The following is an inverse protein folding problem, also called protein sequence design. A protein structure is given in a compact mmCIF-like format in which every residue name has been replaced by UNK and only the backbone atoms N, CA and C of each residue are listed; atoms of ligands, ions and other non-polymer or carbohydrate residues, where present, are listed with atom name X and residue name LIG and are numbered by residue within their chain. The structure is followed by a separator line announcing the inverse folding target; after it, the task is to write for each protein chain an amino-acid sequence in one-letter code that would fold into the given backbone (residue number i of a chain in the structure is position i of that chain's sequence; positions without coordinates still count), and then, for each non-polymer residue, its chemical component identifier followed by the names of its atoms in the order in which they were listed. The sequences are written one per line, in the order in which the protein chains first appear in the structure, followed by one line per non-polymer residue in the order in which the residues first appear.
data_IF_821997062225
#
_entry.id   IF_821997062225
#
_cell.length_a   1.000
_cell.length_b   1.000
_cell.length_c   1.000
_cell.angle_alpha   90.00
_cell.angle_beta   90.00
_cell.angle_gamma   90.00
#
_symmetry.space_group_name_H-M   'P 1'
#
loop_
_entity.id
_entity.type
_entity.pdbx_description
1 polymer ?
#
# COMPACT_ATOMS: atom_id res chain seq x y z
N UNK A 1 -9.70 -34.13 -23.86
CA UNK A 1 -10.77 -33.58 -23.00
C UNK A 1 -9.48 -32.79 -22.03
N UNK A 2 -10.17 -31.49 -21.04
CA UNK A 2 -9.13 -31.70 -19.87
C UNK A 2 -8.04 -30.27 -19.91
N UNK A 3 -8.08 -29.57 -20.77
CA UNK A 3 -7.30 -28.30 -20.74
C UNK A 3 -8.07 -26.83 -19.99
N UNK A 4 -9.38 -27.23 -19.25
CA UNK A 4 -9.89 -26.30 -18.36
C UNK A 4 -10.24 -26.41 -17.07
N UNK A 5 -9.55 -27.82 -16.49
CA UNK A 5 -8.80 -27.96 -15.04
C UNK A 5 -8.06 -26.95 -15.08
N UNK A 6 -6.80 -27.01 -15.17
CA UNK A 6 -5.52 -26.18 -15.07
C UNK A 6 -5.83 -24.72 -15.15
N UNK A 7 -6.62 -24.43 -16.18
CA UNK A 7 -7.04 -22.93 -16.21
C UNK A 7 -7.87 -22.69 -14.73
N UNK A 8 -8.52 -23.18 -14.29
CA UNK A 8 -9.99 -23.26 -12.94
C UNK A 8 -8.48 -23.13 -12.13
N UNK A 9 -7.81 -24.37 -11.97
CA UNK A 9 -7.02 -24.15 -10.75
C UNK A 9 -5.96 -23.40 -10.59
N UNK A 10 -5.35 -22.67 -12.02
CA UNK A 10 -4.91 -21.32 -12.00
C UNK A 10 -5.25 -20.25 -11.13
N UNK A 11 -6.71 -20.43 -11.81
CA UNK A 11 -7.77 -18.83 -11.55
C UNK A 11 -7.58 -19.06 -10.00
N UNK A 12 -8.34 -19.89 -9.58
CA UNK A 12 -8.00 -20.34 -8.20
C UNK A 12 -7.35 -19.68 -7.34
N UNK A 13 -6.07 -20.60 -7.47
CA UNK A 13 -4.57 -20.17 -6.96
C UNK A 13 -4.56 -19.37 -6.64
N UNK A 14 -4.68 -18.31 -8.54
CA UNK A 14 -4.06 -16.66 -8.38
C UNK A 14 -4.99 -15.86 -7.76
N UNK A 15 -6.11 -16.23 -7.49
CA UNK A 15 -7.31 -15.87 -6.42
C UNK A 15 -7.27 -15.51 -4.89
N UNK A 16 -6.85 -16.98 -4.74
CA UNK A 16 -6.14 -17.17 -3.46
C UNK A 16 -4.98 -16.23 -2.84
N UNK A 17 -3.80 -16.10 -3.83
CA UNK A 17 -2.55 -15.50 -3.98
C UNK A 17 -2.77 -13.76 -3.29
N UNK A 18 -3.93 -13.49 -4.05
CA UNK A 18 -4.29 -12.13 -3.78
C UNK A 18 -4.60 -11.77 -2.40
N UNK A 19 -5.55 -12.57 -2.32
CA UNK A 19 -6.41 -12.31 -1.29
C UNK A 19 -5.83 -12.70 0.04
N UNK A 20 -4.33 -13.69 0.40
CA UNK A 20 -3.74 -13.57 1.15
C UNK A 20 -2.63 -12.57 1.05
N UNK A 21 -2.31 -11.75 -0.39
CA UNK A 21 -1.44 -10.54 0.00
C UNK A 21 -2.08 -9.78 0.44
N UNK A 22 -3.39 -9.25 0.06
CA UNK A 22 -4.27 -7.99 0.35
C UNK A 22 -4.29 -8.19 2.04
N UNK A 23 -4.52 -9.56 2.58
CA UNK A 23 -4.63 -10.02 4.22
C UNK A 23 -3.47 -9.44 4.81
N UNK A 24 -1.66 -9.81 3.89
CA UNK A 24 -0.94 -9.29 5.11
C UNK A 24 -0.59 -8.15 5.12
N UNK A 25 -0.68 -7.60 4.01
CA UNK A 25 -0.78 -6.06 3.57
C UNK A 25 -1.21 -5.35 4.77
N UNK A 26 -3.02 -5.63 5.06
CA UNK A 26 -3.84 -5.00 5.67
C UNK A 26 -3.13 -5.40 7.19
N UNK A 27 -2.70 -6.93 7.51
CA UNK A 27 -2.62 -6.78 9.18
C UNK A 27 -1.15 -6.23 9.37
N UNK A 28 0.02 -6.13 8.57
CA UNK A 28 0.90 -5.59 8.35
C UNK A 28 0.92 -3.98 9.01
N UNK A 29 0.23 -3.50 7.91
CA UNK A 29 -0.62 -1.89 7.85
C UNK A 29 -1.16 -1.88 9.18
N UNK A 30 -2.38 -2.27 9.64
CA UNK A 30 -2.98 -2.69 10.96
C UNK A 30 -1.91 -2.18 11.98
N UNK A 31 -1.29 -3.21 12.35
CA UNK A 31 -0.25 -3.00 13.47
C UNK A 31 0.48 -2.54 13.58
N UNK A 32 1.18 -1.58 12.46
CA UNK A 32 2.17 -0.59 12.71
C UNK A 32 1.48 0.62 12.91
N UNK A 33 0.23 0.58 12.36
CA UNK A 33 -0.78 2.34 12.84
C UNK A 33 -1.05 1.57 14.66
N UNK A 34 -1.39 0.55 15.14
CA UNK A 34 -1.57 0.66 16.55
C UNK A 34 -0.51 1.06 17.02
N UNK A 35 1.00 -0.02 16.85
CA UNK A 35 2.11 0.64 17.75
C UNK A 35 2.76 1.71 17.62
N UNK A 36 2.37 2.60 16.67
CA UNK A 36 2.22 4.44 16.21
C UNK A 36 1.19 4.65 17.54
N UNK A 37 0.30 4.50 17.30
CA UNK A 37 -0.91 4.97 18.17
C UNK A 37 -0.98 4.77 19.50
N UNK A 38 -0.02 3.50 20.07
CA UNK A 38 0.33 3.26 21.53
C UNK A 38 0.90 4.29 22.10
N UNK A 39 2.37 4.67 21.14
CA UNK A 39 3.68 5.58 21.58
C UNK A 39 2.56 7.13 21.63
N UNK A 40 1.82 7.25 21.05
CA UNK A 40 1.19 8.75 21.01
C UNK A 40 1.43 9.54 22.24
N UNK A 41 1.87 10.50 23.09
CA UNK A 41 1.92 11.48 24.33
C UNK A 41 0.56 12.21 24.38
N UNK A 42 0.38 12.37 25.08
CA UNK A 42 -0.89 13.05 25.33
C UNK A 42 -0.68 15.00 24.84
N UNK A 43 0.65 15.39 24.50
CA UNK A 43 1.24 15.99 23.98
C UNK A 43 0.96 16.28 22.57
N UNK A 44 1.28 15.22 22.32
CA UNK A 44 1.52 14.74 20.78
C UNK A 44 0.26 14.93 19.76
N UNK A 45 -1.10 14.33 20.33
CA UNK A 45 -2.32 14.57 20.61
C UNK A 45 -2.92 15.59 20.29
N UNK A 46 -2.41 16.36 21.17
CA UNK A 46 -3.31 18.05 21.13
C UNK A 46 -2.35 18.91 20.24
N UNK A 47 -0.91 18.77 19.77
CA UNK A 47 -0.36 19.16 18.66
C UNK A 47 -0.90 19.14 17.60
N UNK A 48 -1.48 17.71 17.26
CA UNK A 48 -1.90 17.56 15.97
C UNK A 48 -3.10 18.15 15.80
N UNK A 49 -4.11 17.97 17.08
CA UNK A 49 -5.80 18.50 17.07
C UNK A 49 -5.24 20.12 16.58
N UNK A 50 -3.94 20.73 17.27
CA UNK A 50 -3.88 22.25 16.76
C UNK A 50 -3.23 22.07 15.56
N UNK A 51 -2.11 21.72 15.44
CA UNK A 51 -2.00 21.68 13.67
C UNK A 51 -3.25 21.14 12.70
N UNK A 52 -3.90 20.51 13.38
CA UNK A 52 -5.11 20.32 12.02
C UNK A 52 -5.88 21.53 12.08
N UNK A 53 -6.45 21.99 13.23
CA UNK A 53 -7.16 23.28 13.54
C UNK A 53 -6.92 24.53 12.55
N UNK A 54 -5.54 25.17 12.75
CA UNK A 54 -4.86 26.16 12.54
C UNK A 54 -4.91 25.69 10.79
N UNK A 55 -4.89 24.06 10.23
CA UNK A 55 -4.81 24.43 8.91
C UNK A 55 -6.05 25.02 8.36
N UNK A 56 -7.14 24.84 8.80
CA UNK A 56 -8.69 24.74 7.90
C UNK A 56 -8.52 26.21 7.74
N UNK A 57 -9.41 25.85 6.33
CA UNK A 57 -9.71 27.15 5.80
C UNK A 57 -10.87 28.24 6.39
N UNK A 58 -11.56 26.97 7.09
CA UNK A 58 -13.07 28.17 7.91
C UNK A 58 -12.17 28.70 9.14
N UNK A 59 -10.83 28.16 9.91
CA UNK A 59 -10.28 28.85 10.96
C UNK A 59 -9.81 29.88 10.94
N UNK A 60 -8.91 30.15 9.31
CA UNK A 60 -8.25 31.27 8.58
C UNK A 60 -9.41 32.19 8.16
N UNK A 61 -10.74 31.93 7.75
CA UNK A 61 -11.42 32.35 7.88
C UNK A 61 -12.07 33.83 8.92
N UNK A 62 -12.37 32.71 9.89
CA UNK A 62 -13.07 32.74 11.14
C UNK A 62 -12.01 34.07 12.27
N UNK A 63 -10.80 34.07 12.21
CA UNK A 63 -9.44 34.15 12.83
C UNK A 63 -9.33 36.21 11.96
N UNK A 64 -9.33 35.80 10.83
CA UNK A 64 -9.14 36.90 9.74
C UNK A 64 -10.36 37.91 10.23
N UNK A 65 -11.66 37.26 10.52
CA UNK A 65 -12.89 38.67 10.45
C UNK A 65 -12.82 38.59 12.22
N UNK A 66 -12.38 37.94 13.24
CA UNK A 66 -11.98 38.65 14.57
C UNK A 66 -10.92 39.41 14.12
N UNK A 67 -9.69 39.42 14.30
CA UNK A 67 -8.87 40.34 13.98
C UNK A 67 -9.09 41.78 13.44
N UNK A 68 -10.24 41.94 12.32
CA UNK A 68 -10.26 42.86 11.46
C UNK A 68 -11.65 43.21 12.79
N UNK A 69 -12.59 42.32 13.17
CA UNK A 69 -13.49 43.26 14.59
C UNK A 69 -12.81 43.72 15.98
N UNK A 70 -11.77 43.15 16.13
CA UNK A 70 -10.63 43.81 16.67
C UNK A 70 -10.44 45.30 16.90
N UNK A 71 -9.74 45.05 15.04
CA UNK A 71 -9.36 46.72 15.17
C UNK A 71 -10.08 47.64 14.81
N UNK A 72 -11.83 47.17 14.32
CA UNK A 72 -12.91 48.28 14.47
C UNK A 72 -13.39 48.35 15.23
N UNK A 73 -13.70 47.26 17.07
CA UNK A 73 -13.80 47.71 18.07
C UNK A 73 -13.20 48.53 18.69
N UNK A 74 -12.10 48.56 18.21
CA UNK A 74 -10.74 49.72 19.26
C UNK A 74 -10.44 50.93 18.84
N UNK A 75 -10.90 50.84 17.04
CA UNK A 75 -10.64 52.27 16.18
C UNK A 75 -12.37 53.30 16.56
N UNK A 76 -13.32 52.21 16.59
CA UNK A 76 -14.57 53.17 17.39
C UNK A 76 -14.46 53.68 18.73
N UNK A 77 -13.83 52.71 19.86
CA UNK A 77 -13.63 53.30 21.40
C UNK A 77 -12.40 54.09 21.23
N UNK A 78 -11.67 54.65 19.82
CA UNK A 78 -11.06 56.02 20.22
C UNK A 78 -12.19 57.02 20.41
N UNK A 79 -12.84 57.22 20.14
CA UNK A 79 -13.40 58.63 20.49
C UNK A 79 -13.79 58.42 21.96
N UNK A 80 -14.01 57.38 22.76
CA UNK A 80 -14.34 57.33 24.35
C UNK A 80 -13.34 56.96 25.35
N UNK A 81 -12.48 56.37 25.05
CA UNK A 81 -11.04 55.77 25.26
C UNK A 81 -10.69 54.34 24.88
N UNK A 82 -9.69 54.36 23.91
CA UNK A 82 -9.27 52.54 23.57
C UNK A 82 -8.40 52.03 24.15
N UNK A 83 -8.69 51.14 24.21
CA UNK A 83 -7.66 49.70 25.06
C UNK A 83 -6.68 49.62 23.62
N UNK A 84 -6.53 49.20 22.87
CA UNK A 84 -5.29 49.31 22.30
C UNK A 84 -5.41 49.92 20.97
N UNK A 85 -4.83 51.45 21.23
CA UNK A 85 -4.70 52.02 20.31
C UNK A 85 -3.46 51.53 18.71
N UNK A 86 -3.89 52.61 18.05
CA UNK A 86 -3.36 52.32 16.74
C UNK A 86 -1.89 52.79 17.03
N UNK A 87 -0.66 51.39 16.50
CA UNK A 87 -0.83 50.26 16.05
C UNK A 87 -0.64 48.97 16.18
N UNK A 88 -1.82 49.08 17.13
CA UNK A 88 -2.02 48.11 17.78
C UNK A 88 -0.97 46.71 18.51
N UNK A 89 -0.44 47.46 19.94
CA UNK A 89 0.99 47.04 20.23
C UNK A 89 0.31 45.54 20.95
N UNK A 90 -0.92 45.70 21.87
CA UNK A 90 -1.26 44.44 22.15
C UNK A 90 -1.81 42.99 21.13
N UNK A 91 -2.19 43.30 20.46
CA UNK A 91 -2.49 42.52 19.05
C UNK A 91 -1.31 41.94 18.50
N UNK A 92 -0.18 42.63 18.31
CA UNK A 92 0.63 42.53 17.70
C UNK A 92 1.44 41.80 18.67
N UNK A 93 1.60 41.98 19.98
CA UNK A 93 2.74 41.01 20.56
C UNK A 93 1.56 39.53 20.93
N UNK A 94 0.58 39.47 21.34
CA UNK A 94 -0.23 38.40 21.07
C UNK A 94 -0.16 37.26 19.69
N UNK A 95 -0.03 37.76 18.33
CA UNK A 95 0.41 37.67 17.15
C UNK A 95 1.47 36.85 17.17
N UNK A 96 2.44 37.83 17.48
CA UNK A 96 3.84 36.83 17.54
C UNK A 96 4.34 36.43 18.50
N UNK A 97 3.09 35.96 19.81
CA UNK A 97 3.61 34.66 20.61
C UNK A 97 2.93 33.03 19.92
N UNK A 98 1.38 33.54 19.51
CA UNK A 98 0.90 32.19 19.03
C UNK A 98 1.44 31.54 17.56
N UNK A 99 2.13 32.79 16.83
CA UNK A 99 3.05 32.30 15.60
C UNK A 99 4.57 31.67 15.96
N UNK A 100 5.01 32.56 17.12
CA UNK A 100 5.88 31.26 17.60
C UNK A 100 6.04 29.86 18.00
N UNK A 101 5.15 30.14 18.62
CA UNK A 101 4.38 28.36 19.26
C UNK A 101 3.91 28.27 18.20
N UNK A 102 3.68 28.43 16.87
CA UNK A 102 2.93 27.42 15.77
C UNK A 102 3.90 26.72 15.12
N UNK A 103 5.25 27.52 14.53
CA UNK A 103 6.06 27.00 13.93
C UNK A 103 6.79 25.30 14.68
N UNK A 104 7.38 25.46 15.78
CA UNK A 104 7.43 24.15 16.54
C UNK A 104 6.28 23.00 16.72
N UNK A 105 5.17 23.23 16.62
CA UNK A 105 4.18 22.65 16.92
C UNK A 105 3.41 22.11 15.51
N UNK A 106 3.79 22.80 14.75
CA UNK A 106 3.98 22.58 13.32
C UNK A 106 4.64 21.53 12.64
N UNK A 107 6.30 21.78 13.02
CA UNK A 107 7.27 20.80 12.84
C UNK A 107 7.12 19.51 13.40
N UNK A 108 6.59 19.63 14.98
CA UNK A 108 6.21 18.14 15.71
C UNK A 108 5.52 17.48 14.87
N UNK A 109 4.61 17.97 14.62
CA UNK A 109 3.51 17.23 13.82
C UNK A 109 4.11 16.86 12.38
N UNK A 110 4.57 17.43 11.76
CA UNK A 110 5.20 16.89 10.46
C UNK A 110 6.37 16.45 9.86
N UNK A 111 6.97 15.87 11.61
CA UNK A 111 8.36 15.14 11.81
C UNK A 111 7.67 13.91 12.27
N UNK A 112 6.36 13.84 13.04
CA UNK A 112 5.73 12.69 13.38
C UNK A 112 5.12 11.92 12.17
N UNK A 113 4.46 12.45 11.52
CA UNK A 113 3.65 12.27 9.94
C UNK A 113 4.59 11.79 9.22
N UNK A 114 6.26 12.09 8.99
CA UNK A 114 7.16 11.62 7.95
C UNK A 114 7.99 10.33 8.93
N UNK A 115 7.91 10.37 9.63
CA UNK A 115 8.18 9.27 11.04
C UNK A 115 7.04 7.99 10.09
N UNK A 116 5.82 8.08 10.00
CA UNK A 116 4.96 7.32 10.15
C UNK A 116 4.60 6.85 8.69
N UNK A 117 5.02 8.40 7.88
CA UNK A 117 5.08 7.60 6.12
C UNK A 117 6.52 6.72 5.44
N UNK A 118 7.62 6.98 6.69
CA UNK A 118 8.64 6.00 6.36
C UNK A 118 8.12 4.62 6.86
N UNK A 119 7.85 4.28 7.75
CA UNK A 119 7.63 3.45 8.80
C UNK A 119 6.72 2.30 7.40
N UNK A 120 5.24 3.06 7.04
CA UNK A 120 5.18 2.52 5.76
C UNK A 120 5.36 2.43 4.66
N UNK A 121 6.29 2.82 4.09
CA UNK A 121 6.97 2.92 2.94
C UNK A 121 7.97 1.72 2.73
N UNK A 122 8.79 1.61 4.23
CA UNK A 122 9.38 0.29 4.81
C UNK A 122 8.50 -1.24 4.52
N UNK A 123 7.81 -1.28 5.10
CA UNK A 123 6.48 -2.28 5.01
C UNK A 123 6.06 -2.62 3.59
N UNK A 124 5.60 -1.51 2.59
CA UNK A 124 4.99 -1.86 1.58
C UNK A 124 6.55 -2.41 0.91
N UNK A 125 7.66 -1.69 1.18
CA UNK A 125 8.74 -2.64 0.71
C UNK A 125 9.56 -4.00 0.61
N UNK A 126 9.23 -4.15 1.74
CA UNK A 126 9.14 -5.52 2.29
C UNK A 126 8.17 -6.21 2.04
N UNK A 127 7.01 -5.86 2.15
CA UNK A 127 5.73 -6.90 1.47
C UNK A 127 6.46 -7.07 -0.17
N UNK A 128 6.52 -5.85 -0.86
CA UNK A 128 6.66 -5.92 -2.46
C UNK A 128 7.58 -6.95 -2.46
N UNK A 129 8.89 -7.22 -2.08
CA UNK A 129 10.30 -8.18 -2.13
C UNK A 129 9.67 -9.68 -1.60
N UNK A 130 8.60 -9.68 -0.78
CA UNK A 130 8.23 -10.90 -0.22
C UNK A 130 7.72 -11.58 -1.33
N UNK A 131 6.85 -10.69 -2.02
CA UNK A 131 5.69 -10.80 -3.19
C UNK A 131 6.45 -11.34 -4.09
N UNK A 132 7.54 -10.50 -4.44
CA UNK A 132 8.43 -11.19 -5.39
C UNK A 132 9.13 -12.40 -5.31
N UNK A 133 9.64 -12.82 -4.69
CA UNK A 133 10.11 -14.02 -4.02
C UNK A 133 9.20 -15.04 -3.79
N UNK A 134 8.04 -14.91 -3.36
CA UNK A 134 6.82 -16.29 -4.09
C UNK A 134 6.60 -16.18 -5.23
N UNK A 135 6.41 -15.20 -6.02
CA UNK A 135 6.25 -15.21 -7.77
C UNK A 135 7.85 -15.97 -8.05
N UNK A 136 9.17 -15.93 -7.47
CA UNK A 136 10.22 -16.59 -8.66
C UNK A 136 9.64 -17.87 -7.78
N UNK A 137 8.89 -18.59 -6.85
CA UNK A 137 9.62 -19.65 -5.98
C UNK A 137 8.11 -20.36 -6.65
N UNK A 138 6.75 -19.24 -7.36
CA UNK A 138 5.83 -20.36 -8.16
C UNK A 138 6.17 -21.01 -9.50
N UNK A 139 7.32 -19.62 -10.58
CA UNK A 139 7.89 -20.05 -11.38
C UNK A 139 8.72 -20.81 -11.71
N UNK A 140 9.33 -21.14 -10.72
CA UNK A 140 10.34 -22.79 -10.32
C UNK A 140 9.15 -23.89 -10.17
N UNK A 141 8.30 -23.89 -9.14
CA UNK A 141 7.43 -24.67 -9.12
C UNK A 141 6.72 -25.12 -10.67
N UNK A 142 6.02 -24.12 -11.54
CA UNK A 142 5.33 -24.18 -12.44
C UNK A 142 6.59 -24.24 -13.78
N UNK A 143 7.85 -24.62 -13.59
CA UNK A 143 9.15 -25.16 -14.77
C UNK A 143 8.98 -26.48 -14.54
N UNK A 144 9.07 -26.82 -12.88
CA UNK A 144 8.99 -28.36 -12.74
C UNK A 144 7.82 -28.85 -13.30
N UNK A 145 6.65 -28.77 -13.02
CA UNK A 145 5.67 -28.74 -13.66
C UNK A 145 5.37 -29.40 -14.90
N UNK A 146 5.92 -28.49 -15.86
CA UNK A 146 5.73 -28.24 -17.14
C UNK A 146 7.32 -29.28 -17.64
N UNK A 147 8.46 -29.09 -16.74
CA UNK A 147 9.41 -30.57 -17.25
C UNK A 147 8.74 -31.97 -17.17
N UNK A 148 7.59 -31.96 -16.05
CA UNK A 148 7.15 -33.36 -15.56
C UNK A 148 6.43 -34.11 -16.68
N UNK A 149 5.27 -32.72 -16.92
CA UNK A 149 4.51 -32.67 -18.49
C UNK A 149 4.98 -33.45 -19.78
N UNK A 150 6.07 -32.49 -20.40
CA UNK A 150 6.99 -32.62 -21.33
C UNK A 150 7.37 -34.37 -21.29
N UNK A 151 8.29 -34.61 -19.90
CA UNK A 151 8.58 -35.81 -19.99
C UNK A 151 7.40 -37.54 -20.16
N UNK A 152 6.10 -36.67 -19.28
CA UNK A 152 5.20 -38.13 -19.66
C UNK A 152 4.84 -37.99 -21.46
N UNK A 153 5.10 -37.06 -21.96
CA UNK A 153 4.69 -36.80 -23.36
C UNK A 153 5.74 -37.44 -23.90
N UNK A 154 6.77 -37.18 -23.89
CA UNK A 154 7.61 -38.19 -24.63
C UNK A 154 7.88 -39.42 -24.37
N UNK A 155 7.42 -39.67 -23.18
CA UNK A 155 7.40 -41.37 -22.73
C UNK A 155 6.15 -41.75 -23.89
N UNK A 156 4.80 -41.27 -23.62
CA UNK A 156 3.87 -41.75 -24.74
C UNK A 156 4.18 -41.28 -25.87
N UNK A 157 4.57 -40.89 -26.12
CA UNK A 157 5.04 -40.63 -27.87
C UNK A 157 6.01 -41.96 -28.35
N UNK A 158 6.97 -41.88 -27.41
CA UNK A 158 7.61 -43.43 -27.99
C UNK A 158 7.03 -44.46 -27.92
N UNK A 159 6.48 -45.01 -26.71
CA UNK A 159 5.33 -45.99 -26.73
C UNK A 159 4.49 -46.21 -27.96
N UNK A 160 3.86 -44.73 -28.29
CA UNK A 160 3.28 -45.11 -29.46
C UNK A 160 4.11 -45.48 -30.85
N UNK A 161 5.08 -44.74 -30.80
CA UNK A 161 5.84 -45.31 -32.19
C UNK A 161 6.36 -46.72 -31.88
N UNK A 162 6.48 -47.07 -30.66
CA UNK A 162 7.40 -48.54 -30.82
C UNK A 162 5.83 -49.34 -30.95
N UNK A 163 5.05 -48.85 -30.77
CA UNK A 163 3.35 -49.81 -31.11
C UNK A 163 3.26 -50.11 -32.42
N UNK A 164 3.72 -49.10 -33.31
CA UNK A 164 3.35 -48.41 -34.70
C UNK A 164 4.28 -49.58 -35.22
N UNK A 165 5.84 -49.53 -35.42
CA UNK A 165 6.14 -50.23 -35.74
C UNK A 165 6.58 -51.45 -34.96
N UNK A 166 6.24 -52.19 -34.54
CA UNK A 166 5.85 -53.43 -34.07
C UNK A 166 4.76 -53.90 -35.06
N UNK A 167 3.65 -53.50 -35.49
CA UNK A 167 2.71 -53.92 -36.02
C UNK A 167 2.93 -53.58 -37.61
N UNK A 168 4.12 -52.95 -38.22
CA UNK A 168 4.58 -52.85 -39.25
C UNK A 168 5.57 -54.05 -39.46
N UNK A 169 6.24 -54.60 -38.23
CA UNK A 169 7.10 -56.01 -38.38
C UNK A 169 6.32 -57.22 -38.87
N UNK A 170 5.21 -56.96 -37.61
CA UNK A 170 3.99 -58.22 -38.05
C UNK A 170 3.67 -58.17 -39.53
N UNK A 171 3.13 -56.95 -39.62
CA UNK A 171 2.55 -57.12 -40.97
C UNK A 171 3.66 -57.16 -42.25
N UNK A 172 5.14 -56.88 -42.12
CA UNK A 172 5.88 -57.56 -43.24
C UNK A 172 6.04 -58.54 -43.22
N UNK A 173 6.32 -59.48 -41.79
CA UNK A 173 6.58 -60.49 -41.78
C UNK A 173 5.28 -61.83 -42.11
N UNK A 174 3.94 -61.02 -42.45
CA UNK A 174 2.77 -61.52 -42.63
C UNK A 174 2.67 -61.60 -44.15
N UNK A 175 3.32 -60.50 -44.80
CA UNK A 175 3.36 -59.98 -46.14
C UNK A 175 4.57 -61.47 -46.65
N UNK A 176 5.74 -61.23 -45.89
CA UNK A 176 6.74 -62.09 -46.75
C UNK A 176 6.79 -63.77 -46.77
N UNK A 177 5.45 -64.23 -45.44
CA UNK A 177 4.97 -65.55 -45.71
C UNK A 177 4.20 -65.83 -46.95
N UNK A 178 3.34 -64.59 -47.48
CA UNK A 178 2.64 -65.53 -48.46
C UNK A 178 3.28 -65.67 -49.89
N UNK A 179 4.33 -64.75 -50.17
CA UNK A 179 5.21 -64.82 -51.83
C UNK A 179 6.03 -66.18 -51.60
N UNK A 180 5.99 -67.08 -50.65
CA UNK A 180 6.64 -68.44 -50.69
C UNK A 180 5.19 -69.56 -50.47
#
# INVERSE_FOLDING_TARGET
QRPSVAIAMLSEIGGRLRATNELITSLASKNVNEEIEEQLKFGDRLADKIAEFGGSWRFIIAFTLLLFGWMALNSIQLWLRPFDEFPFIFLNLMLSTIAALQAPVIMMSQNRAGKKDRLRAELDYQVNLKSELMLQQLHAKLDEVRAAELQTLQETIQVELSIIRKRLEEFDASAGKKVQ
#
